data_IF_658936472294
#
_entry.id   IF_658936472294
#
_cell.length_a   1.000
_cell.length_b   1.000
_cell.length_c   1.000
_cell.angle_alpha   90.00
_cell.angle_beta   90.00
_cell.angle_gamma   90.00
#
_symmetry.space_group_name_H-M   'P 1'
#
loop_
_entity.id
_entity.type
_entity.pdbx_description
1 polymer ?
#
# COMPACT_ATOMS: atom_id res chain seq x y z
N UNK A 1 6.98 2.53 27.03
CA UNK A 1 6.76 2.86 25.87
C UNK A 1 8.19 3.39 25.67
N UNK A 2 9.46 2.95 24.39
CA UNK A 2 10.43 4.02 24.50
C UNK A 2 9.41 4.75 23.21
N UNK A 3 10.32 5.86 23.30
CA UNK A 3 9.65 6.82 22.35
C UNK A 3 10.54 6.33 21.11
N UNK A 4 10.14 5.54 20.26
CA UNK A 4 10.56 5.89 18.54
C UNK A 4 10.58 7.33 18.01
N UNK A 5 11.47 7.75 17.98
CA UNK A 5 11.83 9.48 17.90
C UNK A 5 11.50 9.55 15.99
N UNK A 6 10.69 9.78 15.45
CA UNK A 6 9.91 10.16 14.55
C UNK A 6 10.49 11.17 13.48
N UNK A 7 11.02 11.78 14.41
CA UNK A 7 11.49 13.34 14.00
C UNK A 7 12.44 13.42 13.01
N UNK A 8 13.39 12.07 12.74
CA UNK A 8 14.49 11.75 11.65
C UNK A 8 13.66 11.25 10.98
N UNK A 9 12.59 11.00 10.60
CA UNK A 9 11.93 10.55 9.72
C UNK A 9 11.66 11.46 8.21
N UNK A 10 12.31 11.16 7.13
CA UNK A 10 11.66 12.37 6.31
C UNK A 10 10.16 12.46 5.82
N UNK A 11 9.47 13.24 6.08
CA UNK A 11 8.24 13.68 5.85
C UNK A 11 7.89 13.13 4.18
N UNK A 12 8.49 13.14 3.55
CA UNK A 12 8.09 12.22 1.95
C UNK A 12 8.36 11.20 2.35
N UNK A 13 8.66 9.68 3.40
CA UNK A 13 8.66 8.59 3.84
C UNK A 13 6.99 8.65 4.53
N UNK A 14 7.13 9.78 4.71
CA UNK A 14 5.86 9.26 5.90
C UNK A 14 4.75 9.52 4.93
N UNK A 15 4.45 10.69 3.98
CA UNK A 15 3.39 10.75 3.23
C UNK A 15 3.93 9.51 2.08
N UNK A 16 4.58 8.73 1.76
CA UNK A 16 4.60 7.49 0.99
C UNK A 16 3.89 6.57 1.62
N UNK A 17 4.18 6.23 2.97
CA UNK A 17 3.94 5.10 3.93
C UNK A 17 1.90 5.74 4.03
N UNK A 18 1.65 6.88 4.42
CA UNK A 18 0.67 7.31 4.21
C UNK A 18 -0.04 7.06 3.08
N UNK A 19 -0.09 6.89 1.78
CA UNK A 19 -0.78 6.92 0.38
C UNK A 19 -0.94 5.61 0.26
N UNK A 20 0.42 4.72 0.36
CA UNK A 20 1.03 3.53 0.20
C UNK A 20 -0.35 2.45 1.24
N UNK A 21 -0.69 3.10 2.57
CA UNK A 21 -1.61 2.31 2.86
C UNK A 21 -2.91 2.29 2.70
N UNK A 22 -3.65 3.92 2.07
CA UNK A 22 -4.81 3.89 1.94
C UNK A 22 -5.33 3.48 0.43
N UNK A 23 -3.92 3.66 -0.24
CA UNK A 23 -4.07 2.91 -1.53
C UNK A 23 -4.28 1.41 -1.76
N UNK A 24 -3.41 0.60 -0.61
CA UNK A 24 -3.29 -0.59 -0.44
C UNK A 24 -4.87 -1.42 -0.05
N UNK A 25 -4.97 -0.80 1.15
CA UNK A 25 -6.07 -1.16 1.90
C UNK A 25 -7.35 -1.00 0.90
N UNK A 26 -7.59 0.08 0.16
CA UNK A 26 -8.71 0.82 -0.49
C UNK A 26 -8.85 -0.22 -1.69
N UNK A 27 -7.62 -0.99 -2.56
CA UNK A 27 -7.90 -1.90 -3.42
C UNK A 27 -8.18 -3.13 -2.93
N UNK A 28 -7.22 -3.46 -1.87
CA UNK A 28 -7.82 -4.99 -1.36
C UNK A 28 -9.37 -4.92 -1.31
N UNK A 29 -10.16 -3.64 -0.34
CA UNK A 29 -11.57 -3.89 -0.01
C UNK A 29 -12.12 -3.99 -1.25
N UNK A 30 -11.95 -3.04 -1.91
CA UNK A 30 -12.81 -2.74 -3.67
C UNK A 30 -12.22 -4.61 -4.41
N UNK A 31 -11.16 -4.94 -4.12
CA UNK A 31 -10.99 -6.55 -4.35
C UNK A 31 -12.02 -7.49 -3.97
N UNK A 32 -12.26 -7.51 -2.71
CA UNK A 32 -13.27 -8.28 -1.91
C UNK A 32 -14.59 -8.28 -1.89
N UNK A 33 -14.80 -6.38 -2.28
CA UNK A 33 -16.34 -6.33 -2.79
C UNK A 33 -16.66 -7.05 -3.95
N UNK A 34 -16.33 -6.57 -4.84
CA UNK A 34 -16.14 -7.20 -6.55
C UNK A 34 -15.74 -8.98 -6.50
N UNK A 35 -15.57 -9.51 -5.68
CA UNK A 35 -15.80 -11.17 -5.51
C UNK A 35 -17.08 -11.49 -5.00
N UNK A 36 -17.50 -10.75 -3.95
CA UNK A 36 -19.05 -10.63 -3.28
C UNK A 36 -20.02 -10.20 -4.16
N UNK A 37 -20.00 -9.50 -5.35
CA UNK A 37 -20.52 -9.14 -6.74
C UNK A 37 -20.79 -9.80 -7.45
N UNK A 38 -19.96 -11.58 -7.58
CA UNK A 38 -19.27 -12.30 -8.56
C UNK A 38 -19.09 -11.43 -9.78
N UNK A 39 -18.13 -10.41 -9.66
CA UNK A 39 -17.57 -9.84 -10.79
C UNK A 39 -16.01 -10.01 -10.01
N UNK A 40 -15.36 -11.33 -10.53
CA UNK A 40 -13.90 -12.02 -10.04
C UNK A 40 -13.31 -11.62 -10.94
N UNK A 41 -13.26 -11.05 -12.72
CA UNK A 41 -12.35 -10.53 -13.17
C UNK A 41 -12.38 -9.26 -12.66
N UNK A 42 -13.11 -8.42 -11.84
CA UNK A 42 -12.53 -7.13 -12.11
C UNK A 42 -11.85 -7.40 -10.33
N UNK A 43 -12.65 -8.24 -9.63
CA UNK A 43 -11.93 -8.29 -8.26
C UNK A 43 -10.51 -8.43 -8.23
N UNK A 44 -10.25 -9.69 -9.47
CA UNK A 44 -9.14 -9.92 -9.69
C UNK A 44 -7.62 -8.46 -9.97
N UNK A 45 -8.51 -7.68 -11.31
CA UNK A 45 -7.81 -6.38 -11.29
C UNK A 45 -7.22 -5.56 -10.25
N UNK A 46 -7.94 -5.74 -8.60
CA UNK A 46 -7.87 -5.02 -8.02
C UNK A 46 -6.65 -5.21 -6.73
N UNK A 47 -6.95 -7.15 -6.62
CA UNK A 47 -5.72 -7.52 -6.47
C UNK A 47 -4.36 -7.90 -6.69
N UNK A 48 -4.30 -7.81 -8.37
CA UNK A 48 -3.08 -7.36 -8.84
C UNK A 48 -2.46 -6.00 -8.42
N UNK A 49 -3.55 -4.63 -8.32
CA UNK A 49 -3.18 -3.57 -8.05
C UNK A 49 -2.42 -3.39 -6.67
N UNK A 50 -3.42 -4.05 -5.56
CA UNK A 50 -2.58 -3.76 -4.18
C UNK A 50 -0.65 -4.71 -4.52
N UNK A 51 -1.30 -5.69 -4.91
CA UNK A 51 0.38 -6.30 -4.67
C UNK A 51 1.40 -5.60 -5.48
N UNK A 52 1.12 -4.77 -6.57
CA UNK A 52 2.04 -4.28 -7.68
C UNK A 52 1.91 -2.93 -7.03
N UNK A 53 1.28 -2.27 -5.95
CA UNK A 53 1.71 -1.37 -5.03
C UNK A 53 2.42 -1.91 -3.55
N UNK A 54 2.00 -2.89 -3.20
CA UNK A 54 2.83 -3.78 -1.77
C UNK A 54 4.37 -3.72 -2.95
N UNK A 55 4.72 -4.27 -3.70
CA UNK A 55 6.04 -4.50 -4.81
C UNK A 55 6.96 -3.09 -4.78
N UNK A 56 6.54 -2.14 -5.63
CA UNK A 56 6.69 -0.79 -5.24
C UNK A 56 7.01 -0.02 -4.04
N UNK A 57 5.71 -0.24 -3.41
CA UNK A 57 6.51 0.42 -2.06
C UNK A 57 7.68 -0.36 -1.91
N UNK A 58 8.06 -1.43 -1.33
CA UNK A 58 8.81 -2.50 -1.32
C UNK A 58 10.48 -1.98 -1.76
N UNK A 59 10.29 -1.58 -3.03
CA UNK A 59 11.49 -0.96 -4.17
C UNK A 59 12.05 0.28 -3.47
N UNK A 60 10.45 0.98 -3.27
CA UNK A 60 11.18 2.56 -2.92
C UNK A 60 12.06 2.74 -1.48
N UNK A 61 10.98 1.18 -1.08
CA UNK A 61 12.15 2.24 0.67
C UNK A 61 13.37 1.04 0.26
N UNK A 62 13.35 0.46 -0.34
CA UNK A 62 15.28 -0.50 -0.49
C UNK A 62 15.76 0.52 -1.27
N UNK A 63 15.58 1.17 -2.00
CA UNK A 63 16.41 2.65 -2.91
C UNK A 63 16.20 3.85 -1.90
N UNK A 64 15.38 3.95 -0.47
CA UNK A 64 15.81 4.89 0.13
C UNK A 64 16.52 5.28 1.32
N UNK A 65 17.59 3.79 1.12
CA UNK A 65 18.90 3.39 2.16
C UNK A 65 19.64 3.65 1.55
N UNK A 66 20.29 4.35 1.01
CA UNK A 66 21.91 5.10 0.33
C UNK A 66 22.17 6.07 0.86
#
# INVERSE_FOLDING_TARGET
MTLVDVSQISAALFVLGAVFILLFFSLLSLGILKMFQQRFRAGVYSFIGAVVSGVTFGIILANWSF
#
